data_IF_221804474891
#
_entry.id   IF_221804474891
#
_cell.length_a   1.000
_cell.length_b   1.000
_cell.length_c   1.000
_cell.angle_alpha   90.00
_cell.angle_beta   90.00
_cell.angle_gamma   90.00
#
_symmetry.space_group_name_H-M   'P 1'
#
loop_
_entity.id
_entity.type
_entity.pdbx_description
1 polymer ?
#
# COMPACT_ATOMS: atom_id res chain seq x y z
N UNK A 1 -32.04 -48.29 2.75
CA UNK A 1 -32.64 -46.75 3.22
C UNK A 1 -31.63 -45.80 3.05
N UNK A 2 -31.82 -44.92 2.62
CA UNK A 2 -31.98 -44.51 1.50
C UNK A 2 -30.64 -43.75 0.97
N UNK A 3 -29.82 -43.58 -0.63
CA UNK A 3 -29.10 -42.82 -1.10
C UNK A 3 -29.90 -41.56 -1.69
N UNK A 4 -29.62 -40.56 -1.18
CA UNK A 4 -30.29 -39.10 -1.74
C UNK A 4 -29.58 -38.92 -3.49
N UNK A 5 -30.58 -38.91 -3.94
CA UNK A 5 -30.90 -38.16 -5.49
C UNK A 5 -30.61 -36.86 -5.32
N UNK A 6 -29.96 -36.12 -6.14
CA UNK A 6 -30.15 -34.28 -6.34
C UNK A 6 -30.26 -34.28 -7.88
N UNK A 7 -31.56 -34.10 -7.69
CA UNK A 7 -32.23 -34.09 -9.36
C UNK A 7 -31.49 -32.84 -10.84
N UNK A 8 -31.66 -33.05 -11.90
CA UNK A 8 -30.98 -32.76 -12.84
C UNK A 8 -31.54 -31.21 -13.06
N UNK A 9 -30.78 -30.45 -13.69
CA UNK A 9 -31.76 -28.95 -13.67
C UNK A 9 -31.96 -28.86 -15.43
N UNK A 10 -33.23 -29.15 -15.87
CA UNK A 10 -33.65 -28.63 -17.15
C UNK A 10 -33.85 -27.62 -17.64
N UNK A 11 -33.69 -27.64 -19.64
CA UNK A 11 -33.27 -25.95 -19.20
C UNK A 11 -34.90 -24.95 -19.71
N UNK A 12 -34.81 -23.78 -19.40
CA UNK A 12 -35.94 -23.00 -19.63
C UNK A 12 -35.88 -22.35 -20.72
N UNK A 13 -36.38 -23.30 -21.63
CA UNK A 13 -36.56 -22.88 -22.97
C UNK A 13 -38.49 -21.84 -22.89
N UNK A 14 -37.99 -20.83 -23.35
CA UNK A 14 -39.58 -20.21 -23.16
C UNK A 14 -39.39 -19.02 -24.40
N UNK A 15 -39.98 -19.42 -25.50
CA UNK A 15 -41.20 -18.83 -26.05
C UNK A 15 -40.52 -17.64 -27.06
N UNK A 16 -40.72 -17.45 -28.76
CA UNK A 16 -40.54 -16.82 -29.62
C UNK A 16 -41.73 -15.79 -29.08
N UNK A 17 -41.09 -14.44 -29.67
CA UNK A 17 -42.55 -13.26 -30.46
C UNK A 17 -41.82 -12.47 -31.16
N UNK A 18 -41.72 -12.75 -32.43
CA UNK A 18 -41.77 -12.04 -33.46
C UNK A 18 -42.42 -10.74 -33.51
N UNK A 19 -41.34 -9.49 -33.43
CA UNK A 19 -42.17 -8.47 -33.82
C UNK A 19 -40.99 -7.94 -34.74
N UNK A 20 -40.61 -8.04 -35.98
CA UNK A 20 -40.21 -7.46 -37.03
C UNK A 20 -40.24 -5.72 -37.01
N UNK A 21 -39.19 -4.57 -37.05
CA UNK A 21 -39.27 -3.26 -37.72
C UNK A 21 -37.77 -3.65 -38.32
N UNK A 22 -37.46 -3.70 -39.18
CA UNK A 22 -36.26 -3.00 -40.14
C UNK A 22 -36.78 -2.02 -40.60
N UNK A 23 -36.15 -0.80 -40.28
CA UNK A 23 -36.20 0.93 -40.59
C UNK A 23 -34.82 1.22 -40.57
N UNK A 24 -33.98 1.78 -41.85
CA UNK A 24 -33.01 2.40 -42.21
C UNK A 24 -31.97 3.02 -41.14
N UNK A 25 -31.06 2.60 -40.82
CA UNK A 25 -29.46 3.40 -41.04
C UNK A 25 -29.61 4.92 -40.89
N UNK A 26 -28.89 5.38 -39.53
CA UNK A 26 -28.14 6.50 -39.64
C UNK A 26 -27.40 6.71 -38.59
N UNK A 27 -26.57 6.12 -38.02
CA UNK A 27 -24.74 6.15 -37.89
C UNK A 27 -24.56 7.92 -37.33
N UNK A 28 -25.13 8.11 -36.61
CA UNK A 28 -24.49 8.97 -35.44
C UNK A 28 -23.22 7.75 -34.81
N UNK A 29 -22.34 7.63 -35.73
CA UNK A 29 -20.72 7.26 -34.89
C UNK A 29 -20.23 8.59 -33.93
N UNK A 30 -20.34 8.29 -32.98
CA UNK A 30 -19.33 9.06 -31.72
C UNK A 30 -18.25 9.02 -31.94
N UNK A 31 -17.52 10.10 -32.29
CA UNK A 31 -16.04 10.37 -32.45
C UNK A 31 -15.79 10.16 -31.45
N UNK A 32 -15.09 8.84 -30.28
CA UNK A 32 -14.74 8.08 -29.38
C UNK A 32 -13.08 9.16 -29.35
N UNK A 33 -13.19 10.27 -28.86
CA UNK A 33 -11.62 11.01 -28.78
C UNK A 33 -11.00 10.56 -27.44
N UNK A 34 -10.22 9.43 -28.12
CA UNK A 34 -8.95 8.86 -27.21
C UNK A 34 -8.62 9.71 -26.49
N UNK A 35 -8.37 9.97 -25.44
CA UNK A 35 -8.19 10.41 -25.23
C UNK A 35 -6.71 10.09 -24.56
N UNK A 36 -5.87 10.43 -25.04
CA UNK A 36 -4.47 9.91 -24.40
C UNK A 36 -3.97 9.98 -23.06
N UNK A 37 -4.06 9.18 -23.06
CA UNK A 37 -4.04 8.59 -20.95
C UNK A 37 -2.13 8.47 -21.52
N UNK A 38 -1.77 10.31 -20.92
CA UNK A 38 -0.36 10.12 -20.84
C UNK A 38 0.10 8.90 -19.48
N UNK A 39 1.37 8.21 -19.92
CA UNK A 39 2.10 7.12 -19.47
C UNK A 39 2.22 8.01 -17.95
N UNK A 40 1.14 7.78 -17.01
CA UNK A 40 1.38 7.75 -15.36
C UNK A 40 3.27 7.59 -15.53
N UNK A 41 3.73 8.41 -14.78
CA UNK A 41 5.02 8.40 -14.56
C UNK A 41 5.36 7.39 -13.20
N UNK A 42 5.75 6.04 -13.54
CA UNK A 42 5.93 4.70 -12.71
C UNK A 42 7.23 5.46 -11.77
N UNK A 43 6.91 6.87 -10.97
CA UNK A 43 7.21 6.96 -9.35
C UNK A 43 6.54 5.54 -8.57
N UNK A 44 7.80 4.76 -7.78
CA UNK A 44 7.82 4.26 -6.89
C UNK A 44 7.34 5.22 -5.26
N UNK A 45 5.94 5.03 -5.49
CA UNK A 45 5.04 5.75 -4.55
C UNK A 45 6.26 5.24 -3.12
N UNK A 46 6.66 6.60 -2.48
CA UNK A 46 6.86 6.39 -0.90
C UNK A 46 6.27 5.76 -0.22
N UNK A 47 5.96 5.00 0.73
CA UNK A 47 5.34 4.79 2.19
C UNK A 47 5.27 5.79 2.69
N UNK A 48 3.89 6.51 3.54
CA UNK A 48 3.26 6.98 4.26
C UNK A 48 2.26 6.57 5.16
N UNK A 49 2.71 6.50 6.47
CA UNK A 49 2.13 5.75 7.45
C UNK A 49 1.12 6.81 7.95
N UNK A 50 0.04 6.78 9.04
CA UNK A 50 -0.71 7.51 10.12
C UNK A 50 0.42 8.08 11.23
N UNK A 51 0.49 9.21 12.03
CA UNK A 51 1.78 8.83 13.05
C UNK A 51 0.67 8.40 14.47
N UNK A 52 1.01 7.59 14.75
CA UNK A 52 0.44 6.93 15.70
C UNK A 52 1.30 6.52 17.22
N UNK A 53 2.61 7.42 17.00
CA UNK A 53 3.71 6.96 18.21
C UNK A 53 4.16 8.34 18.71
N UNK A 54 4.61 8.56 19.50
CA UNK A 54 5.25 10.56 19.90
C UNK A 54 6.65 9.60 21.22
N UNK A 55 7.79 10.25 20.62
CA UNK A 55 9.08 10.00 21.85
C UNK A 55 9.57 11.76 21.90
N UNK A 56 10.23 11.50 23.67
CA UNK A 56 10.55 12.21 23.71
C UNK A 56 12.13 12.04 23.98
N UNK A 57 13.22 12.92 23.24
CA UNK A 57 14.79 12.98 23.20
C UNK A 57 15.02 14.06 23.34
N UNK A 58 16.10 14.10 24.10
CA UNK A 58 16.53 15.13 24.77
C UNK A 58 15.82 16.60 24.77
N UNK A 59 14.91 16.28 25.56
CA UNK A 59 13.58 17.60 25.61
C UNK A 59 12.56 17.86 24.70
N UNK A 60 12.73 17.24 23.03
CA UNK A 60 12.21 17.15 22.23
C UNK A 60 11.52 16.22 21.81
N UNK A 61 10.08 16.35 20.98
CA UNK A 61 9.42 15.49 21.02
C UNK A 61 9.47 15.26 19.46
N UNK A 62 9.33 13.77 19.26
CA UNK A 62 9.16 13.65 17.71
C UNK A 62 7.62 12.70 17.26
N UNK A 63 7.21 12.75 16.49
CA UNK A 63 6.31 12.42 15.70
C UNK A 63 6.84 10.99 14.91
N UNK A 64 6.08 9.99 15.41
CA UNK A 64 6.55 8.66 15.04
C UNK A 64 5.51 7.64 14.06
N UNK A 65 5.82 8.12 12.81
CA UNK A 65 5.24 6.50 12.04
C UNK A 65 5.03 5.35 12.12
N UNK A 66 4.42 4.65 12.59
CA UNK A 66 4.62 3.14 13.28
C UNK A 66 4.51 1.87 12.43
N UNK A 67 5.64 1.34 11.66
CA UNK A 67 5.43 0.13 10.94
C UNK A 67 5.47 -0.95 11.28
N UNK A 68 4.46 -1.51 11.55
CA UNK A 68 3.27 -2.77 12.37
C UNK A 68 4.28 -4.22 11.42
N UNK A 69 4.22 -4.16 10.42
CA UNK A 69 4.27 -5.37 9.35
C UNK A 69 5.11 -5.00 8.63
N UNK A 70 5.29 -6.83 8.38
CA UNK A 70 6.66 -6.96 7.86
C UNK A 70 7.42 -6.36 7.07
N UNK A 71 6.10 -5.74 5.86
CA UNK A 71 6.17 -5.25 4.38
C UNK A 71 6.58 -3.70 4.91
N UNK A 72 5.82 -3.18 6.28
CA UNK A 72 5.98 -1.60 6.38
C UNK A 72 7.49 -1.72 6.57
N UNK A 73 7.97 -2.66 7.33
CA UNK A 73 9.21 -2.55 7.87
C UNK A 73 10.51 -2.82 7.06
N UNK A 74 9.98 -3.69 6.16
CA UNK A 74 10.85 -3.93 4.71
C UNK A 74 11.51 -2.58 3.99
N UNK A 75 10.28 -2.02 3.74
CA UNK A 75 10.17 -1.12 2.75
C UNK A 75 10.45 0.88 3.74
N UNK A 76 10.38 0.73 4.90
CA UNK A 76 10.32 1.60 5.84
C UNK A 76 10.70 2.94 5.06
N UNK A 77 11.53 3.67 4.90
CA UNK A 77 11.96 4.64 4.39
C UNK A 77 12.26 5.34 3.09
N UNK A 78 11.95 4.18 2.30
CA UNK A 78 12.30 3.93 0.79
C UNK A 78 11.43 4.86 -0.36
N UNK A 79 12.60 5.79 -0.93
CA UNK A 79 12.07 7.02 -1.70
C UNK A 79 11.34 8.13 -1.41
N UNK A 80 11.81 8.20 0.13
CA UNK A 80 11.28 9.94 0.98
C UNK A 80 12.41 10.51 0.18
N UNK A 81 11.85 11.95 0.04
CA UNK A 81 13.25 12.73 -0.42
C UNK A 81 12.62 14.10 0.29
N UNK A 82 12.07 14.06 1.26
CA UNK A 82 12.17 14.54 2.51
C UNK A 82 11.57 14.20 3.73
N UNK A 83 11.66 14.69 5.30
CA UNK A 83 11.08 14.25 6.18
C UNK A 83 11.60 15.73 7.34
N UNK A 84 10.40 15.94 7.98
CA UNK A 84 10.74 16.75 9.25
C UNK A 84 11.75 16.48 10.04
N UNK A 85 12.20 17.51 10.59
CA UNK A 85 13.14 17.12 11.62
C UNK A 85 12.81 16.72 12.68
N UNK A 86 11.65 16.76 13.17
CA UNK A 86 10.54 16.16 14.68
C UNK A 86 9.56 14.81 14.23
N UNK A 87 9.83 14.68 12.94
CA UNK A 87 9.23 13.32 12.64
C UNK A 87 10.43 12.08 12.52
N UNK A 88 9.82 10.78 12.39
CA UNK A 88 10.41 9.50 12.17
C UNK A 88 9.60 8.67 11.87
N UNK A 89 10.35 7.41 11.82
CA UNK A 89 9.87 5.93 11.99
C UNK A 89 9.69 4.83 12.94
N UNK A 90 8.85 4.35 13.63
CA UNK A 90 9.30 3.57 14.62
C UNK A 90 9.17 2.08 14.07
N UNK A 91 10.15 0.95 14.58
CA UNK A 91 9.87 -0.02 13.87
C UNK A 91 10.26 -1.37 15.04
N UNK A 92 8.86 -1.59 15.61
CA UNK A 92 8.68 -2.80 16.58
C UNK A 92 8.68 -4.02 16.20
N UNK A 93 9.83 -4.17 17.11
CA UNK A 93 10.18 -5.69 17.00
C UNK A 93 9.49 -6.46 18.70
N UNK A 94 9.19 -7.39 17.92
CA UNK A 94 8.60 -8.48 19.26
C UNK A 94 9.04 -9.90 19.59
N UNK A 95 9.32 -10.46 19.50
CA UNK A 95 10.74 -9.88 20.78
C UNK A 95 11.59 -9.38 20.16
N UNK A 96 12.28 -8.84 21.12
CA UNK A 96 13.44 -7.65 20.84
C UNK A 96 14.55 -8.24 20.62
N UNK A 97 14.90 -8.19 19.18
CA UNK A 97 16.16 -8.98 18.05
C UNK A 97 17.25 -8.07 17.80
N UNK A 98 18.33 -8.71 17.37
CA UNK A 98 19.40 -7.52 16.38
C UNK A 98 18.64 -7.64 15.20
N UNK A 99 18.74 -6.21 14.60
CA UNK A 99 18.41 -6.08 13.29
C UNK A 99 19.19 -5.34 12.51
N UNK A 100 19.14 -5.75 11.30
CA UNK A 100 20.19 -4.89 10.17
C UNK A 100 19.42 -4.44 8.80
N UNK A 101 19.21 -2.89 9.02
CA UNK A 101 18.91 -2.38 8.18
C UNK A 101 19.55 -1.76 7.34
N UNK A 102 19.06 -1.84 5.53
CA UNK A 102 19.69 -1.97 4.29
C UNK A 102 19.31 -0.22 4.26
N UNK A 103 20.23 0.79 3.72
CA UNK A 103 19.70 2.24 3.42
C UNK A 103 19.36 1.99 1.67
N UNK A 104 18.75 0.91 1.24
CA UNK A 104 18.13 0.90 -0.43
C UNK A 104 16.98 1.55 -0.57
N UNK A 105 17.56 2.53 -1.65
CA UNK A 105 16.57 3.55 -2.24
C UNK A 105 16.21 4.79 -0.90
N UNK A 106 16.75 4.57 0.08
CA UNK A 106 16.65 5.76 0.79
C UNK A 106 17.92 7.39 0.14
N UNK A 107 16.46 8.12 0.48
CA UNK A 107 17.49 8.89 -0.34
C UNK A 107 17.78 10.36 0.77
N UNK A 108 17.29 10.13 1.84
CA UNK A 108 17.46 11.23 2.87
C UNK A 108 18.49 10.10 4.14
N UNK A 109 19.58 11.21 4.85
CA UNK A 109 19.91 10.70 5.51
C UNK A 109 19.64 10.54 7.33
N UNK A 110 19.70 9.74 7.74
CA UNK A 110 19.49 9.52 8.86
C UNK A 110 19.42 8.51 10.13
N UNK A 111 19.02 9.08 11.28
CA UNK A 111 20.12 8.60 12.35
C UNK A 111 19.18 7.53 12.41
N UNK A 112 19.95 6.46 13.58
CA UNK A 112 18.91 5.04 13.33
C UNK A 112 19.27 4.95 15.30
N UNK A 113 18.07 5.09 16.39
CA UNK A 113 18.36 4.77 17.60
C UNK A 113 17.69 3.73 17.83
N UNK A 114 18.53 2.60 18.26
CA UNK A 114 18.16 1.12 19.10
C UNK A 114 17.67 1.53 20.40
N UNK A 115 16.75 0.72 20.83
CA UNK A 115 15.77 1.28 21.89
C UNK A 115 15.55 0.13 22.81
N UNK A 116 15.71 -0.27 23.79
CA UNK A 116 15.38 -1.48 24.60
C UNK A 116 15.10 -1.50 25.83
N UNK A 117 13.71 -1.77 26.10
CA UNK A 117 13.59 -1.99 27.67
C UNK A 117 13.70 -0.52 28.87
N UNK A 118 13.67 0.44 28.31
CA UNK A 118 13.74 1.72 28.52
C UNK A 118 15.12 2.71 27.95
N UNK A 119 15.50 1.92 27.37
CA UNK A 119 17.32 2.33 27.09
C UNK A 119 17.79 2.43 25.76
N UNK A 120 18.54 3.24 25.45
CA UNK A 120 19.28 3.39 24.12
C UNK A 120 20.60 2.76 24.07
N UNK A 121 20.38 1.14 23.27
CA UNK A 121 20.99 0.75 23.37
C UNK A 121 22.53 0.87 22.03
N UNK A 122 22.04 1.40 21.00
CA UNK A 122 23.06 1.74 20.14
C UNK A 122 22.40 2.75 19.64
N UNK A 123 23.47 3.64 18.75
CA UNK A 123 22.94 5.03 17.60
C UNK A 123 23.72 4.98 15.86
N UNK A 124 22.91 4.60 15.64
CA UNK A 124 23.92 4.17 13.67
C UNK A 124 23.22 5.50 13.03
N UNK A 125 24.67 6.38 12.70
CA UNK A 125 23.96 7.47 11.49
C UNK A 125 24.51 6.55 9.99
N UNK A 126 23.77 7.06 9.35
CA UNK A 126 23.69 6.64 7.98
C UNK A 126 23.87 8.11 6.84
N UNK A 127 24.78 7.77 6.38
CA UNK A 127 24.87 9.06 4.87
C UNK A 127 24.06 8.85 4.30
#
# INVERSE_FOLDING_TARGET
MPYGMRKPNKPWTFVLSAVAVTALLISCYTPQSSGGSAPSSRRTPSQVLPITATATIANRVFELEVAQTPRQQEFGLMYRTFMPPNRGMLFPFQPAQPVKFWMKHCLISLDMIFWRQGTVVAIATKP
#
